data_IF_351582248033
#
_entry.id   IF_351582248033
#
_cell.length_a   1.000
_cell.length_b   1.000
_cell.length_c   1.000
_cell.angle_alpha   90.00
_cell.angle_beta   90.00
_cell.angle_gamma   90.00
#
_symmetry.space_group_name_H-M   'P 1'
#
loop_
_entity.id
_entity.type
_entity.pdbx_description
1 polymer ?
#
# COMPACT_ATOMS: atom_id res chain seq x y z
N UNK A 1 1.87 -22.83 9.78
CA UNK A 1 2.40 -21.72 8.88
C UNK A 1 3.68 -21.03 9.51
N UNK A 2 4.91 -21.28 8.73
CA UNK A 2 6.02 -20.72 9.23
C UNK A 2 5.88 -18.86 8.79
N UNK A 3 6.31 -18.06 9.37
CA UNK A 3 6.07 -16.45 9.41
C UNK A 3 6.64 -16.23 7.87
N UNK A 4 8.09 -16.82 7.79
CA UNK A 4 8.30 -16.37 6.20
C UNK A 4 7.54 -16.82 4.62
N UNK A 5 6.34 -17.73 5.20
CA UNK A 5 5.36 -18.33 4.24
C UNK A 5 4.22 -16.82 4.04
N UNK A 6 4.07 -15.96 5.22
CA UNK A 6 2.79 -15.44 4.81
C UNK A 6 3.72 -14.38 3.94
N UNK A 7 4.80 -14.12 4.02
CA UNK A 7 5.19 -12.80 3.33
C UNK A 7 6.06 -13.26 2.01
N UNK A 8 5.86 -14.30 1.99
CA UNK A 8 6.58 -14.92 0.45
C UNK A 8 5.23 -15.14 -0.82
N UNK A 9 4.08 -15.32 0.06
CA UNK A 9 2.75 -15.56 -0.75
C UNK A 9 2.22 -14.05 -1.19
N UNK A 10 2.52 -13.04 -0.69
CA UNK A 10 1.98 -11.84 -0.73
C UNK A 10 2.80 -10.85 -2.07
N UNK A 11 3.77 -11.62 -2.78
CA UNK A 11 5.19 -10.68 -3.42
C UNK A 11 5.71 -11.71 -4.71
N UNK A 12 5.05 -13.06 -4.50
CA UNK A 12 4.95 -13.56 -5.78
C UNK A 12 3.91 -13.69 -6.61
N UNK A 13 3.35 -12.84 -7.57
CA UNK A 13 2.46 -13.42 -8.77
C UNK A 13 2.27 -14.88 -9.15
N UNK A 14 2.15 -15.56 -8.77
CA UNK A 14 1.44 -16.97 -9.49
C UNK A 14 1.18 -17.88 -7.93
N UNK A 15 -0.32 -18.13 -8.39
CA UNK A 15 -1.66 -19.24 -7.30
C UNK A 15 -0.91 -18.63 -5.61
N UNK A 16 -1.13 -17.17 -5.14
CA UNK A 16 -1.81 -17.03 -4.00
C UNK A 16 -3.27 -18.33 -3.92
N UNK A 17 -2.15 -19.42 -2.81
CA UNK A 17 -3.20 -20.23 -2.21
C UNK A 17 -3.77 -18.88 -0.81
N UNK A 18 -5.42 -18.56 -1.76
CA UNK A 18 -5.52 -17.80 -0.22
C UNK A 18 -5.86 -18.91 0.85
N UNK A 19 -4.97 -18.29 2.08
CA UNK A 19 -5.25 -19.19 3.09
C UNK A 19 -5.67 -18.31 4.33
N UNK A 20 -7.31 -17.61 3.53
CA UNK A 20 -8.02 -16.80 4.44
C UNK A 20 -9.16 -18.34 4.74
N UNK A 21 -9.27 -18.56 5.88
CA UNK A 21 -9.94 -19.39 6.41
C UNK A 21 -11.17 -19.58 5.26
N UNK A 22 -12.44 -20.15 4.61
CA UNK A 22 -13.29 -20.22 4.00
C UNK A 22 -14.68 -19.73 4.58
N UNK A 23 -14.51 -19.01 6.07
CA UNK A 23 -15.10 -18.83 6.77
C UNK A 23 -15.41 -16.99 6.70
N UNK A 24 -14.18 -16.35 6.77
CA UNK A 24 -14.32 -14.68 6.21
C UNK A 24 -14.20 -14.47 4.88
N UNK A 25 -14.76 -14.91 4.08
CA UNK A 25 -15.40 -14.84 2.97
C UNK A 25 -16.33 -13.44 2.92
N UNK A 26 -16.48 -12.25 3.80
CA UNK A 26 -17.12 -11.17 3.85
C UNK A 26 -18.34 -11.03 3.35
N UNK A 27 -19.51 -11.20 3.72
CA UNK A 27 -20.31 -10.99 2.99
C UNK A 27 -20.65 -9.40 3.23
N UNK A 28 -19.92 -8.76 2.93
CA UNK A 28 -20.10 -7.00 2.58
C UNK A 28 -20.66 -6.88 1.55
N UNK A 29 -22.00 -6.06 2.35
CA UNK A 29 -22.81 -5.54 1.54
C UNK A 29 -21.96 -4.37 0.75
N UNK A 30 -22.52 -4.76 -0.94
CA UNK A 30 -21.48 -3.63 -1.97
C UNK A 30 -22.18 -1.78 -1.20
N UNK A 31 -21.42 -1.90 -0.30
CA UNK A 31 -21.69 -0.15 0.44
C UNK A 31 -20.37 0.26 0.45
N UNK A 32 -20.48 1.45 0.07
CA UNK A 32 -18.72 2.58 -0.07
C UNK A 32 -18.65 2.40 1.38
N UNK A 33 -17.09 2.39 1.63
CA UNK A 33 -16.78 2.40 2.59
C UNK A 33 -16.47 3.84 3.17
N UNK A 34 -17.10 3.55 4.61
CA UNK A 34 -17.55 5.62 5.26
C UNK A 34 -16.07 5.92 5.90
N UNK A 35 -15.96 7.09 5.75
CA UNK A 35 -14.59 7.87 6.21
C UNK A 35 -15.14 7.50 7.36
N UNK A 36 -13.50 8.20 8.19
CA UNK A 36 -13.72 8.59 9.88
C UNK A 36 -12.76 9.12 9.59
N UNK A 37 -12.04 9.92 11.26
CA UNK A 37 -11.32 10.94 11.36
C UNK A 37 -9.92 10.66 10.73
N UNK A 38 -8.89 11.18 10.40
CA UNK A 38 -7.61 11.14 10.36
C UNK A 38 -6.92 10.72 11.97
N UNK A 39 -7.10 11.52 12.62
CA UNK A 39 -6.23 11.68 13.68
C UNK A 39 -5.10 12.43 13.63
N UNK A 40 -4.77 13.09 15.07
CA UNK A 40 -3.54 13.51 15.63
C UNK A 40 -1.81 12.86 14.88
N UNK A 41 -1.75 11.45 14.12
CA UNK A 41 -0.92 10.30 14.14
C UNK A 41 -0.45 10.24 12.94
N UNK A 42 -0.95 10.80 11.89
CA UNK A 42 -0.85 10.18 10.59
C UNK A 42 0.84 11.64 10.41
N UNK A 43 1.86 10.86 9.69
CA UNK A 43 2.67 11.70 8.71
C UNK A 43 2.51 11.00 7.57
N UNK A 44 3.59 11.99 6.48
CA UNK A 44 3.58 11.57 5.07
C UNK A 44 4.33 10.87 4.70
N UNK A 45 5.32 10.55 5.53
CA UNK A 45 6.71 9.56 5.10
C UNK A 45 6.56 8.02 5.48
N UNK A 46 5.42 7.72 5.96
CA UNK A 46 5.26 6.28 6.24
C UNK A 46 6.47 5.36 4.74
N UNK A 47 7.23 4.44 5.62
CA UNK A 47 7.73 3.36 4.44
C UNK A 47 6.99 2.92 3.48
N UNK A 48 7.32 2.22 2.64
CA UNK A 48 6.64 1.13 1.89
C UNK A 48 7.27 -0.48 2.36
N UNK A 49 6.12 -0.60 3.08
CA UNK A 49 6.37 -2.25 3.66
C UNK A 49 4.99 -2.95 4.14
N UNK A 50 5.21 -3.88 4.24
CA UNK A 50 4.03 -4.90 4.52
C UNK A 50 3.95 -5.96 6.26
N UNK A 51 5.18 -5.37 6.29
CA UNK A 51 5.34 -5.98 7.87
C UNK A 51 5.27 -4.40 8.69
N UNK A 52 4.59 -4.32 9.38
CA UNK A 52 4.85 -2.89 10.23
C UNK A 52 5.05 -2.91 11.74
N UNK A 53 5.09 -3.83 11.92
CA UNK A 53 5.46 -4.08 13.32
C UNK A 53 6.85 -4.69 13.48
N UNK A 54 7.71 -3.95 14.34
CA UNK A 54 9.14 -4.59 14.25
C UNK A 54 8.99 -6.22 14.66
N UNK A 55 10.01 -6.93 14.75
CA UNK A 55 10.26 -8.17 15.07
C UNK A 55 10.13 -8.25 16.79
N UNK A 56 10.52 -7.57 17.22
CA UNK A 56 10.33 -7.00 18.66
C UNK A 56 9.23 -6.96 19.28
N UNK A 57 8.38 -5.95 18.84
CA UNK A 57 7.49 -5.15 18.96
C UNK A 57 6.23 -6.39 20.08
N UNK A 58 6.20 -6.00 21.44
CA UNK A 58 5.60 -6.49 22.06
C UNK A 58 3.95 -6.55 21.93
N UNK A 59 3.18 -7.37 22.38
CA UNK A 59 1.59 -7.22 21.58
C UNK A 59 1.23 -8.69 21.11
N UNK A 60 0.21 -9.20 20.34
CA UNK A 60 -0.38 -10.07 19.72
C UNK A 60 -0.37 -9.73 18.23
N UNK A 61 0.28 -10.60 17.65
CA UNK A 61 0.51 -10.41 16.29
C UNK A 61 -1.03 -10.26 15.25
N UNK A 62 -1.43 -9.67 14.41
CA UNK A 62 -2.35 -9.77 13.73
C UNK A 62 -1.91 -9.64 12.08
N UNK A 63 -3.08 -10.06 11.47
CA UNK A 63 -2.50 -10.23 9.76
C UNK A 63 -3.91 -9.90 9.22
N UNK A 64 -3.87 -9.13 8.51
CA UNK A 64 -4.94 -7.79 7.92
C UNK A 64 -4.60 -8.20 5.94
N UNK A 65 -6.08 -8.44 5.79
CA UNK A 65 -5.88 -8.54 4.34
C UNK A 65 -7.03 -7.91 3.59
N UNK A 66 -7.31 -7.58 2.75
CA UNK A 66 -8.33 -7.07 1.89
C UNK A 66 -8.17 -6.51 0.58
N UNK A 67 -9.28 -6.24 -0.27
CA UNK A 67 -8.74 -5.51 -1.17
C UNK A 67 -9.70 -4.47 -1.47
N UNK A 68 -9.39 -3.61 -2.27
CA UNK A 68 -10.10 -2.34 -2.97
C UNK A 68 -10.50 -2.00 -4.19
N UNK A 69 -12.05 -1.94 -4.20
CA UNK A 69 -12.60 -2.08 -5.19
C UNK A 69 -13.50 -0.81 -5.46
N UNK A 70 -13.92 -0.61 -6.12
CA UNK A 70 -14.85 0.93 -7.06
C UNK A 70 -16.63 0.64 -6.21
N UNK A 71 -17.51 1.53 -6.03
CA UNK A 71 -18.64 1.36 -5.70
C UNK A 71 -19.16 0.39 -6.46
N UNK A 72 -19.35 -0.22 -7.22
CA UNK A 72 -19.94 -1.41 -8.28
C UNK A 72 -19.52 -2.52 -7.36
N UNK A 73 -18.45 -2.83 -6.64
CA UNK A 73 -17.81 -3.66 -5.50
C UNK A 73 -17.26 -4.77 -6.52
N UNK A 74 -17.57 -4.72 -7.95
CA UNK A 74 -16.87 -5.76 -9.14
C UNK A 74 -15.70 -5.21 -9.88
N UNK A 75 -15.32 -4.27 -9.32
CA UNK A 75 -14.09 -3.92 -10.34
C UNK A 75 -12.88 -3.56 -9.20
N UNK A 76 -11.79 -4.63 -9.08
CA UNK A 76 -11.18 -4.15 -8.39
C UNK A 76 -10.16 -2.76 -9.01
N UNK A 77 -9.69 -2.00 -7.71
CA UNK A 77 -8.71 -1.04 -8.21
C UNK A 77 -7.21 -1.39 -7.96
N UNK A 78 -6.82 -1.23 -8.86
CA UNK A 78 -4.77 -1.91 -8.35
C UNK A 78 -4.24 -0.33 -8.47
N UNK A 79 -2.84 -0.67 -7.85
CA UNK A 79 -1.91 0.50 -7.48
C UNK A 79 -2.64 1.57 -6.47
N UNK A 80 -3.20 1.21 -5.90
CA UNK A 80 -3.81 2.39 -5.03
C UNK A 80 -2.72 1.89 -3.55
N UNK A 81 -2.33 3.36 -3.07
CA UNK A 81 -1.84 2.98 -1.84
C UNK A 81 -2.90 3.19 -0.65
N UNK A 82 -2.31 1.94 0.04
CA UNK A 82 -2.83 2.12 1.33
C UNK A 82 -1.91 2.21 2.56
N UNK A 83 -2.07 3.15 3.14
CA UNK A 83 -1.46 3.34 4.34
C UNK A 83 -1.89 3.31 5.49
N UNK A 84 -1.26 2.97 6.30
CA UNK A 84 -2.01 2.36 7.47
C UNK A 84 -1.09 2.82 8.65
N UNK A 85 -1.88 2.81 9.60
CA UNK A 85 -0.55 3.58 11.11
C UNK A 85 -1.72 3.43 12.34
N UNK A 86 -1.37 2.82 13.18
CA UNK A 86 -1.33 2.66 14.78
C UNK A 86 -0.96 2.67 15.90
N UNK A 87 -1.31 2.61 16.79
CA UNK A 87 -0.90 2.59 18.22
C UNK A 87 -0.47 1.32 18.36
N UNK A 88 0.89 1.26 18.77
CA UNK A 88 1.64 0.22 19.72
C UNK A 88 0.21 -0.70 20.71
N UNK A 89 0.90 -1.92 21.83
CA UNK A 89 0.18 -2.34 22.97
C UNK A 89 -0.17 -1.36 23.68
N UNK A 90 0.55 -0.55 24.15
CA UNK A 90 0.51 0.24 25.55
C UNK A 90 -0.74 1.45 24.72
N UNK A 91 -1.53 1.51 23.46
CA UNK A 91 -2.19 2.48 22.89
C UNK A 91 -0.82 4.05 22.66
N UNK A 92 0.35 3.52 22.71
CA UNK A 92 1.38 5.17 22.50
C UNK A 92 1.75 5.18 20.67
N UNK A 93 1.49 5.94 20.36
CA UNK A 93 1.66 6.16 18.51
C UNK A 93 3.09 6.77 18.54
N UNK A 94 3.92 5.88 18.01
CA UNK A 94 5.42 5.94 17.29
C UNK A 94 5.87 7.24 16.40
N UNK A 95 6.60 7.82 16.43
CA UNK A 95 7.13 9.54 15.56
C UNK A 95 6.38 10.88 16.37
N UNK A 96 5.39 10.50 17.15
CA UNK A 96 4.86 11.96 17.79
C UNK A 96 4.84 11.30 19.50
N UNK A 97 5.19 10.52 19.78
CA UNK A 97 5.13 10.19 21.19
C UNK A 97 6.38 9.22 21.59
N UNK A 98 7.16 9.72 22.89
CA UNK A 98 8.07 8.68 23.14
C UNK A 98 7.54 7.11 23.99
N UNK A 99 7.21 6.55 22.93
CA UNK A 99 6.92 5.20 23.39
C UNK A 99 7.64 3.68 23.96
N UNK A 100 7.95 2.80 24.05
CA UNK A 100 8.72 1.95 25.06
C UNK A 100 8.54 0.87 23.72
N UNK A 101 8.64 1.01 22.19
CA UNK A 101 8.50 0.40 21.91
C UNK A 101 9.47 -0.25 20.98
N UNK A 102 9.31 -1.94 20.55
CA UNK A 102 10.69 -2.35 19.96
C UNK A 102 11.91 -1.44 19.64
N UNK A 103 12.69 -1.32 18.54
CA UNK A 103 13.57 -0.48 18.32
C UNK A 103 14.03 0.52 17.99
N UNK A 104 13.42 1.95 18.30
CA UNK A 104 13.09 3.74 17.71
C UNK A 104 13.66 4.15 17.63
N UNK A 105 15.32 3.63 17.49
CA UNK A 105 16.63 4.21 16.71
C UNK A 105 16.91 3.66 15.74
N UNK A 106 16.16 2.32 15.65
CA UNK A 106 16.29 1.22 14.05
C UNK A 106 15.15 1.50 13.34
N UNK A 107 13.95 1.79 13.69
CA UNK A 107 12.43 2.18 13.18
C UNK A 107 11.99 3.30 13.56
N UNK A 108 11.81 4.54 13.74
CA UNK A 108 11.33 5.18 14.18
C UNK A 108 9.44 5.30 13.13
N UNK A 109 9.73 4.37 12.45
CA UNK A 109 8.04 4.48 11.58
C UNK A 109 7.68 3.26 12.19
N UNK A 110 8.13 2.52 13.20
CA UNK A 110 7.37 1.46 13.71
C UNK A 110 6.04 1.36 14.00
N UNK A 111 5.01 0.28 12.96
CA UNK A 111 3.58 0.06 13.25
C UNK A 111 2.95 1.35 12.89
N UNK A 112 3.96 1.81 11.08
CA UNK A 112 3.20 2.27 10.15
C UNK A 112 3.75 1.72 8.90
N UNK A 113 3.02 1.59 7.85
CA UNK A 113 3.55 1.53 6.05
C UNK A 113 2.42 1.70 5.79
N UNK A 114 3.13 2.02 4.18
CA UNK A 114 2.77 1.91 2.77
C UNK A 114 2.49 0.93 2.16
N UNK A 115 1.47 0.44 1.17
CA UNK A 115 1.39 -0.77 0.52
C UNK A 115 0.99 -0.29 -1.07
N UNK A 116 1.26 -1.43 -1.81
CA UNK A 116 -0.06 -0.94 -3.36
C UNK A 116 -0.70 -2.29 -3.14
N UNK A 117 -1.93 -2.15 -3.83
CA UNK A 117 -2.72 -2.74 -4.07
C UNK A 117 -2.01 -3.43 -5.15
N UNK A 118 -2.46 -4.82 -5.18
CA UNK A 118 -2.15 -5.57 -6.97
C UNK A 118 -2.90 -5.73 -8.26
N UNK A 119 -2.97 -6.24 -8.96
CA UNK A 119 -3.89 -6.23 -10.26
C UNK A 119 -4.98 -6.72 -9.71
N UNK A 120 -5.43 -7.41 -8.35
CA UNK A 120 -6.59 -7.93 -8.28
C UNK A 120 -7.26 -6.51 -7.05
N UNK A 121 -6.55 -5.81 -7.04
CA UNK A 121 -6.63 -4.35 -5.88
C UNK A 121 -6.44 -5.19 -4.60
N UNK A 122 -5.71 -5.97 -4.29
CA UNK A 122 -5.64 -7.03 -2.56
C UNK A 122 -4.41 -6.30 -2.49
N UNK A 123 -4.32 -6.09 -0.88
CA UNK A 123 -3.29 -5.78 -0.25
C UNK A 123 -3.26 -6.73 1.09
N UNK A 124 -2.15 -6.92 2.06
CA UNK A 124 -1.76 -7.36 3.42
C UNK A 124 -0.57 -7.12 4.01
N UNK A 125 -1.12 -6.81 5.48
CA UNK A 125 0.27 -6.21 5.97
C UNK A 125 0.18 -7.38 7.57
N UNK A 126 1.58 -7.78 8.36
CA UNK A 126 1.67 -7.70 9.75
C UNK A 126 2.14 -7.22 10.39
N UNK A 127 1.37 -7.13 11.55
CA UNK A 127 1.38 -5.75 12.34
C UNK A 127 1.19 -6.59 13.96
N UNK A 128 0.83 -5.96 14.75
CA UNK A 128 0.24 -6.01 16.28
C UNK A 128 -0.83 -5.99 16.45
N UNK A 129 -1.90 -6.29 17.28
CA UNK A 129 -3.08 -5.58 17.66
C UNK A 129 -3.16 -4.54 18.40
N UNK A 130 -3.78 -3.42 18.04
CA UNK A 130 -3.24 -2.12 18.82
C UNK A 130 -3.76 -2.00 19.66
N UNK A 131 -3.03 -1.22 20.84
CA UNK A 131 -3.87 -0.86 22.14
C UNK A 131 -4.68 0.35 22.52
N UNK A 132 -5.12 0.10 23.27
CA UNK A 132 -6.29 1.43 23.35
C UNK A 132 -5.50 2.71 23.58
N UNK A 133 -6.25 3.62 23.10
CA UNK A 133 -5.80 5.06 22.76
C UNK A 133 -7.02 5.99 23.35
N UNK A 134 -6.96 6.80 24.35
CA UNK A 134 -7.78 7.96 25.14
C UNK A 134 -9.31 7.08 25.14
N UNK A 135 -9.35 6.09 25.50
CA UNK A 135 -10.72 5.04 25.40
C UNK A 135 -11.81 4.99 24.40
N UNK A 136 -10.98 5.02 23.41
CA UNK A 136 -11.83 4.52 21.88
C UNK A 136 -11.39 3.14 21.65
N UNK A 137 -11.94 2.26 20.89
CA UNK A 137 -11.98 1.03 20.63
C UNK A 137 -10.85 0.88 19.32
N UNK A 138 -10.05 -0.33 20.09
CA UNK A 138 -8.34 -0.54 18.98
C UNK A 138 -8.95 -0.37 17.52
N UNK A 139 -7.87 -0.09 17.21
CA UNK A 139 -8.13 0.65 15.58
C UNK A 139 -6.63 0.65 14.86
N UNK A 140 -7.15 0.43 13.39
CA UNK A 140 -6.38 0.75 13.00
C UNK A 140 -6.70 2.51 11.72
N UNK A 141 -6.02 2.81 11.70
CA UNK A 141 -5.99 3.93 10.62
C UNK A 141 -5.66 3.61 9.32
N UNK A 142 -6.68 4.48 8.66
CA UNK A 142 -6.15 4.06 7.14
C UNK A 142 -6.16 5.37 6.38
N UNK A 143 -5.49 5.40 5.44
CA UNK A 143 -5.67 6.77 4.41
C UNK A 143 -5.54 5.88 2.80
N UNK A 144 -6.57 6.42 1.95
CA UNK A 144 -6.51 5.19 0.45
C UNK A 144 -6.21 6.42 -0.31
N UNK A 145 -5.42 6.16 -1.29
CA UNK A 145 -5.29 6.71 -2.38
C UNK A 145 -5.09 6.30 -3.70
N UNK A 146 -5.90 6.59 -4.29
CA UNK A 146 -6.10 5.98 -5.62
C UNK A 146 -5.12 6.53 -7.01
N UNK A 147 -4.88 5.76 -8.09
CA UNK A 147 -3.79 6.66 -8.78
C UNK A 147 -4.25 8.05 -9.61
N UNK A 148 -5.64 8.25 -9.54
CA UNK A 148 -6.08 9.73 -9.56
C UNK A 148 -6.21 10.63 -8.86
N UNK A 149 -5.61 9.91 -7.78
CA UNK A 149 -6.12 11.34 -6.37
C UNK A 149 -6.99 11.61 -5.94
N UNK A 150 -8.05 10.37 -6.06
CA UNK A 150 -8.92 10.23 -5.01
C UNK A 150 -8.39 9.98 -3.49
N UNK A 151 -9.03 9.90 -2.12
CA UNK A 151 -8.71 10.08 -1.32
C UNK A 151 -9.87 9.60 -0.43
N UNK A 152 -9.41 8.51 0.74
CA UNK A 152 -10.49 8.28 1.77
C UNK A 152 -9.39 7.66 2.84
N UNK A 153 -10.03 8.63 3.84
CA UNK A 153 -9.64 8.49 5.51
C UNK A 153 -10.51 7.92 6.01
N UNK A 154 -10.23 6.53 6.64
CA UNK A 154 -11.18 5.84 7.16
C UNK A 154 -10.30 5.34 8.34
N UNK A 155 -10.72 4.12 9.34
CA UNK A 155 -10.41 3.07 10.35
C UNK A 155 -11.36 1.75 10.14
N UNK A 156 -10.79 0.94 10.84
CA UNK A 156 -10.80 -0.51 10.79
C UNK A 156 -11.12 -0.33 12.62
N UNK A 157 -12.04 -1.12 12.77
CA UNK A 157 -12.55 -2.00 14.21
C UNK A 157 -12.40 -3.15 14.12
N UNK A 158 -12.50 -3.63 15.74
CA UNK A 158 -12.77 -5.45 15.62
C UNK A 158 -13.77 -5.41 16.22
N UNK A 159 -14.44 -6.70 15.89
CA UNK A 159 -16.14 -6.80 16.79
C UNK A 159 -15.67 -7.16 18.38
N UNK A 160 -14.26 -8.19 18.04
CA UNK A 160 -14.07 -8.95 19.78
C UNK A 160 -13.65 -7.37 21.00
N UNK A 161 -13.40 -6.30 20.45
CA UNK A 161 -13.24 -5.33 21.12
C UNK A 161 -14.51 -5.28 22.13
N UNK A 162 -14.27 -5.05 23.87
CA UNK A 162 -15.07 -5.07 24.55
C UNK A 162 -15.88 -3.48 24.27
N UNK A 163 -15.21 -2.51 23.97
CA UNK A 163 -16.21 -1.07 23.60
C UNK A 163 -16.39 -1.24 22.17
N UNK A 164 -16.54 -2.21 21.89
CA UNK A 164 -16.93 -1.91 20.20
C UNK A 164 -18.79 -3.05 20.27
N UNK A 165 -19.58 -2.02 20.81
CA UNK A 165 -21.21 -2.36 20.77
C UNK A 165 -21.92 -2.42 20.00
N UNK A 166 -23.28 -3.00 19.86
CA UNK A 166 -24.12 -2.65 18.60
C UNK A 166 -24.22 -1.18 18.58
N UNK A 167 -24.45 -0.21 19.39
CA UNK A 167 -24.16 1.27 18.69
C UNK A 167 -23.15 1.70 18.31
N UNK A 168 -21.47 1.45 18.56
CA UNK A 168 -20.49 1.70 17.86
C UNK A 168 -21.06 0.90 16.59
N UNK A 169 -21.65 -0.25 16.39
CA UNK A 169 -21.15 -0.59 15.08
C UNK A 169 -22.44 -0.62 14.23
N UNK A 170 -23.19 0.37 14.75
CA UNK A 170 -24.43 0.91 13.89
C UNK A 170 -23.85 2.27 13.23
N UNK A 171 -23.03 3.13 14.24
CA UNK A 171 -22.68 4.63 13.31
C UNK A 171 -21.26 4.46 12.95
N UNK A 172 -20.86 2.89 13.03
CA UNK A 172 -19.48 2.95 11.88
C UNK A 172 -19.87 1.62 11.30
N UNK A 173 -21.28 1.75 10.43
CA UNK A 173 -21.23 0.72 9.15
C UNK A 173 -20.02 0.42 8.23
N UNK A 174 -19.64 -1.22 8.46
CA UNK A 174 -18.50 -1.54 7.40
C UNK A 174 -17.07 -1.32 7.83
N UNK A 175 -17.35 -0.60 9.01
CA UNK A 175 -15.77 -0.63 9.36
C UNK A 175 -15.35 -1.71 10.80
N UNK A 176 -15.98 -2.01 10.95
CA UNK A 176 -15.91 -3.08 12.14
C UNK A 176 -15.76 -4.58 11.17
N UNK A 177 -14.81 -4.87 11.75
CA UNK A 177 -14.27 -6.50 11.06
C UNK A 177 -14.21 -7.32 12.03
N UNK A 178 -14.85 -9.06 11.97
CA UNK A 178 -14.68 -9.98 12.61
C UNK A 178 -13.12 -10.29 12.65
N UNK A 179 -12.50 -11.20 13.83
CA UNK A 179 -10.85 -11.41 13.39
C UNK A 179 -11.05 -13.19 14.03
N UNK A 180 -10.75 -14.02 13.13
CA UNK A 180 -10.14 -15.07 13.58
C UNK A 180 -8.81 -15.46 14.29
N UNK A 181 -9.12 -16.39 15.26
CA UNK A 181 -7.74 -16.36 16.09
C UNK A 181 -7.00 -17.75 15.68
N UNK A 182 -6.10 -17.86 15.87
CA UNK A 182 -5.00 -19.17 15.31
C UNK A 182 -4.47 -19.10 15.95
N UNK A 183 -3.04 -20.13 15.88
CA UNK A 183 -2.04 -20.62 16.62
C UNK A 183 -0.82 -19.43 16.35
N UNK A 184 -0.89 -18.71 15.40
CA UNK A 184 0.25 -18.03 14.74
C UNK A 184 -0.21 -16.30 15.27
N UNK A 185 -1.49 -15.88 15.89
CA UNK A 185 -2.20 -14.42 15.58
C UNK A 185 -3.33 -14.68 15.61
N UNK A 186 -4.22 -13.14 15.16
CA UNK A 186 -5.81 -12.91 14.77
C UNK A 186 -5.09 -12.56 13.21
N UNK A 187 -6.26 -13.35 12.65
CA UNK A 187 -5.99 -12.48 11.26
C UNK A 187 -7.86 -11.85 11.18
N UNK A 188 -7.76 -10.62 9.96
CA UNK A 188 -9.24 -10.29 9.59
C UNK A 188 -8.64 -9.96 8.45
N UNK A 189 -10.01 -9.23 7.96
CA UNK A 189 -10.07 -9.06 6.52
C UNK A 189 -11.13 -7.54 6.54
N UNK A 190 -10.40 -6.36 5.96
CA UNK A 190 -10.55 -5.25 5.82
C UNK A 190 -10.60 -5.39 4.10
N UNK A 191 -12.26 -4.89 3.34
CA UNK A 191 -12.34 -4.85 2.23
C UNK A 191 -12.42 -3.00 2.28
N UNK A 192 -12.38 -2.38 1.03
CA UNK A 192 -12.50 -1.47 0.64
C UNK A 192 -13.09 -0.79 -0.28
N UNK A 193 -14.06 -0.09 -0.39
CA UNK A 193 -15.53 0.17 -1.38
C UNK A 193 -14.99 1.94 -1.49
N UNK A 194 -14.22 2.24 -2.58
CA UNK A 194 -13.85 3.68 -2.97
C UNK A 194 -15.54 4.60 -3.76
N UNK A 195 -16.12 5.64 -3.28
CA UNK A 195 -16.75 6.72 -4.24
C UNK A 195 -16.23 6.71 -4.90
N UNK A 196 -16.14 6.22 -6.43
CA UNK A 196 -15.65 6.82 -7.66
C UNK A 196 -16.48 7.32 -8.39
N UNK A 197 -18.04 7.71 -8.06
CA UNK A 197 -19.09 8.01 -8.61
C UNK A 197 -18.85 9.63 -9.24
N UNK A 198 -18.27 9.59 -10.69
CA UNK A 198 -17.82 10.68 -12.00
C UNK A 198 -16.54 9.97 -12.09
N UNK A 199 -16.48 8.75 -11.90
CA UNK A 199 -15.67 7.89 -12.90
C UNK A 199 -16.34 6.43 -13.56
N UNK A 200 -16.65 6.80 -14.85
CA UNK A 200 -17.24 5.91 -16.12
C UNK A 200 -16.09 5.14 -16.11
N UNK A 201 -16.06 4.01 -15.40
CA UNK A 201 -15.18 2.76 -15.47
C UNK A 201 -15.73 1.95 -16.54
N UNK A 202 -15.51 2.31 -17.47
CA UNK A 202 -15.95 1.77 -19.01
C UNK A 202 -15.08 0.30 -18.61
N UNK A 203 -15.76 -0.47 -19.21
CA UNK A 203 -15.59 -1.88 -19.58
C UNK A 203 -14.16 -1.93 -20.76
N UNK A 204 -13.66 -0.91 -20.85
CA UNK A 204 -12.50 -0.67 -21.76
C UNK A 204 -11.56 -0.22 -20.96
N UNK A 205 -10.52 -0.58 -21.17
CA UNK A 205 -8.75 -0.11 -20.75
C UNK A 205 -8.43 1.07 -21.00
N UNK A 206 -9.56 2.23 -20.59
CA UNK A 206 -9.16 3.52 -21.07
C UNK A 206 -10.07 4.92 -20.19
N UNK A 207 -9.46 4.88 -19.73
CA UNK A 207 -9.73 6.66 -19.18
C UNK A 207 -8.95 7.01 -17.54
N UNK A 208 -7.94 6.63 -17.14
CA UNK A 208 -6.98 7.44 -16.01
C UNK A 208 -7.13 8.59 -17.11
N UNK A 209 -7.05 10.14 -16.63
CA UNK A 209 -7.40 10.94 -17.73
C UNK A 209 -5.77 10.98 -18.44
N UNK A 210 -5.62 10.57 -19.79
CA UNK A 210 -4.71 10.70 -20.49
C UNK A 210 -4.53 12.21 -20.19
N UNK A 211 -2.77 12.00 -20.06
CA UNK A 211 -2.11 13.02 -19.73
C UNK A 211 -1.76 14.31 -21.21
N UNK A 212 -2.24 14.82 -20.95
CA UNK A 212 -2.28 16.37 -21.60
C UNK A 212 -1.38 16.10 -22.85
N UNK A 213 0.40 16.14 -21.49
CA UNK A 213 1.48 15.69 -22.24
C UNK A 213 2.30 14.59 -21.45
N UNK A 214 3.20 13.99 -22.10
CA UNK A 214 3.79 12.83 -21.26
C UNK A 214 4.57 13.89 -19.76
N UNK A 215 4.70 12.99 -19.07
CA UNK A 215 5.29 13.36 -18.17
C UNK A 215 6.51 12.26 -17.14
N UNK A 216 6.96 12.78 -16.64
CA UNK A 216 7.76 11.50 -15.90
C UNK A 216 8.03 12.32 -13.86
N UNK A 217 7.43 11.48 -13.24
CA UNK A 217 7.05 12.02 -11.70
C UNK A 217 8.72 11.68 -10.83
N UNK A 218 8.95 12.24 -9.56
CA UNK A 218 9.92 11.74 -9.02
C UNK A 218 9.45 10.59 -8.65
N UNK A 219 10.20 9.91 -8.35
CA UNK A 219 10.31 7.98 -7.60
C UNK A 219 9.66 8.59 -6.48
N UNK A 220 9.22 7.53 -5.68
CA UNK A 220 9.01 7.61 -4.33
C UNK A 220 9.19 6.20 -3.94
N UNK A 221 9.40 5.83 -2.58
CA UNK A 221 9.98 6.62 -1.55
C UNK A 221 11.58 6.81 -2.66
N UNK A 222 12.33 8.60 -2.35
CA UNK A 222 13.39 8.70 -2.56
C UNK A 222 13.89 9.84 -1.19
N UNK A 223 15.15 9.13 -0.94
CA UNK A 223 16.48 7.82 -1.28
C UNK A 223 15.06 6.43 -0.49
N UNK A 224 15.64 5.35 -1.42
CA UNK A 224 14.78 4.12 -1.34
C UNK A 224 16.05 3.14 -0.88
N UNK A 225 15.15 2.24 -0.18
CA UNK A 225 15.68 1.14 0.48
C UNK A 225 14.70 -0.39 -0.07
N UNK A 226 15.68 -1.42 -0.96
CA UNK A 226 14.97 -2.36 -1.55
C UNK A 226 14.05 -2.09 -3.03
N UNK A 227 13.10 -0.85 -2.79
CA UNK A 227 12.32 -0.69 -4.26
C UNK A 227 11.98 0.81 -3.98
N UNK A 228 11.55 1.03 -5.05
CA UNK A 228 10.91 2.59 -5.30
C UNK A 228 10.15 2.40 -6.61
N UNK A 229 9.11 3.23 -6.35
CA UNK A 229 7.88 3.27 -7.59
C UNK A 229 8.29 4.50 -8.51
N UNK A 230 7.94 4.03 -9.55
CA UNK A 230 8.70 5.34 -10.90
C UNK A 230 6.67 5.72 -11.62
N UNK A 231 6.08 6.91 -11.56
CA UNK A 231 5.21 7.05 -11.93
C UNK A 231 5.27 8.28 -13.34
N UNK A 232 4.84 7.49 -14.60
CA UNK A 232 5.14 8.65 -16.12
C UNK A 232 3.56 8.66 -16.53
N UNK A 233 3.31 9.32 -17.58
CA UNK A 233 2.40 9.48 -17.94
C UNK A 233 2.61 9.50 -19.51
N UNK A 234 2.07 9.28 -20.62
CA UNK A 234 1.67 9.41 -22.32
C UNK A 234 0.56 9.74 -22.47
N UNK A 235 0.51 10.92 -23.17
CA UNK A 235 -0.77 11.51 -23.78
C UNK A 235 -1.01 10.75 -24.85
N UNK A 236 -0.29 9.73 -26.02
CA UNK A 236 -0.91 8.91 -26.86
C UNK A 236 -0.10 7.34 -26.72
N UNK A 237 -0.67 6.87 -27.30
CA UNK A 237 -0.26 4.81 -27.23
C UNK A 237 1.01 4.95 -27.96
N UNK A 238 1.99 4.36 -27.90
CA UNK A 238 3.03 4.35 -28.54
C UNK A 238 4.49 3.52 -27.81
N UNK A 239 5.60 3.54 -28.49
CA UNK A 239 6.85 3.34 -28.19
C UNK A 239 7.26 4.18 -27.05
N UNK A 240 7.68 3.57 -26.06
CA UNK A 240 8.13 3.86 -24.48
C UNK A 240 9.58 3.15 -24.08
N UNK A 241 10.57 3.99 -23.62
CA UNK A 241 11.56 3.59 -22.94
C UNK A 241 11.66 4.20 -21.74
N UNK A 242 11.59 3.42 -20.40
CA UNK A 242 11.75 3.88 -18.97
C UNK A 242 13.17 3.22 -19.05
N UNK A 243 14.63 3.79 -18.75
CA UNK A 243 15.66 3.07 -18.71
C UNK A 243 16.55 3.97 -17.68
N UNK A 244 17.25 2.89 -16.63
CA UNK A 244 17.81 3.11 -15.20
C UNK A 244 19.33 3.32 -15.97
N UNK A 245 20.04 4.43 -15.18
CA UNK A 245 21.48 4.57 -15.83
C UNK A 245 21.86 4.95 -14.13
N UNK A 246 23.54 4.33 -14.07
CA UNK A 246 24.28 4.93 -13.16
C UNK A 246 24.77 6.58 -13.28
N UNK A 247 25.18 6.90 -12.51
CA UNK A 247 25.79 8.38 -12.32
C UNK A 247 26.73 8.89 -13.63
N UNK A 248 27.45 7.43 -14.10
CA UNK A 248 28.46 7.74 -14.80
C UNK A 248 27.86 7.73 -16.38
N UNK A 249 26.15 7.33 -16.33
CA UNK A 249 25.81 7.06 -17.86
C UNK A 249 25.84 5.69 -18.36
N UNK A 250 26.56 5.03 -17.25
CA UNK A 250 26.41 3.24 -17.76
C UNK A 250 24.68 2.69 -17.28
N UNK A 251 24.47 2.15 -18.49
CA UNK A 251 23.12 1.34 -18.37
C UNK A 251 22.86 0.14 -17.48
N UNK A 252 21.60 0.09 -16.45
CA UNK A 252 21.53 -0.67 -15.46
C UNK A 252 20.68 -1.35 -15.84
N UNK A 253 19.20 -1.58 -16.31
CA UNK A 253 18.40 -1.95 -16.94
C UNK A 253 16.97 -1.08 -17.78
N UNK A 254 16.44 -1.42 -18.20
CA UNK A 254 15.11 -1.42 -18.68
C UNK A 254 13.98 -1.62 -17.80
N UNK A 255 13.06 -0.42 -17.14
CA UNK A 255 11.50 -0.96 -16.65
C UNK A 255 10.49 -1.10 -17.35
N UNK A 256 10.48 -0.65 -18.36
CA UNK A 256 9.78 -0.37 -19.70
C UNK A 256 10.72 -0.57 -21.20
N UNK A 257 10.32 -1.18 -22.42
CA UNK A 257 10.83 -1.02 -23.61
C UNK A 257 9.96 -1.60 -24.43
N UNK A 258 8.92 -1.16 -24.69
CA UNK A 258 7.68 -1.01 -25.78
C UNK A 258 6.26 -0.14 -25.83
N UNK A 259 5.93 -0.93 -26.56
CA UNK A 259 4.59 0.04 -26.58
C UNK A 259 3.23 0.12 -25.56
N UNK A 260 3.23 0.76 -25.06
CA UNK A 260 2.12 1.23 -23.97
C UNK A 260 0.61 2.10 -24.41
N UNK A 261 -0.04 1.85 -23.84
CA UNK A 261 -1.14 2.78 -24.14
C UNK A 261 -1.13 3.94 -23.53
N UNK A 262 -2.01 4.88 -23.93
CA UNK A 262 -1.48 6.69 -23.31
C UNK A 262 -2.34 6.28 -21.80
N UNK A 263 -2.09 6.92 -21.53
CA UNK A 263 -2.40 7.32 -19.29
C UNK A 263 -1.46 7.62 -19.07
N UNK A 264 -1.41 7.09 -17.49
CA UNK A 264 -0.97 6.47 -16.24
C UNK A 264 -0.03 5.70 -15.71
N UNK A 265 1.03 5.59 -16.12
CA UNK A 265 1.78 3.99 -15.36
C UNK A 265 2.79 4.12 -14.56
N UNK A 266 2.78 3.09 -13.80
CA UNK A 266 3.74 2.95 -12.43
C UNK A 266 4.18 1.48 -12.63
N UNK A 267 6.25 1.94 -12.53
CA UNK A 267 6.58 0.34 -12.29
C UNK A 267 7.49 0.88 -11.21
N UNK A 268 8.27 -0.87 -10.95
CA UNK A 268 8.87 -0.45 -9.35
C UNK A 268 10.16 -0.84 -9.94
N UNK A 269 11.06 -0.59 -9.29
CA UNK A 269 12.83 -0.89 -9.37
C UNK A 269 13.14 -1.29 -7.95
N UNK A 270 13.66 -2.50 -8.34
CA UNK A 270 13.96 -3.09 -6.73
C UNK A 270 15.46 -2.79 -6.14
N UNK A 271 16.35 -2.18 -7.28
CA UNK A 271 17.56 -2.32 -6.80
C UNK A 271 18.44 -2.93 -7.43
N UNK A 272 18.14 -3.70 -8.82
CA UNK A 272 18.61 -4.82 -9.48
C UNK A 272 19.22 -3.91 -10.90
N UNK A 273 20.38 -4.85 -11.29
CA UNK A 273 20.61 -4.68 -12.86
C UNK A 273 19.70 -5.61 -13.64
N UNK A 274 20.02 -5.50 -15.11
CA UNK A 274 19.01 -6.38 -15.80
C UNK A 274 18.80 -7.68 -15.85
N UNK A 275 20.14 -8.80 -15.03
CA UNK A 275 20.61 -9.81 -14.58
C UNK A 275 19.67 -10.28 -13.23
N UNK A 276 19.04 -9.47 -12.54
CA UNK A 276 18.83 -9.58 -11.40
C UNK A 276 19.19 -9.42 -10.02
N UNK A 277 20.66 -8.70 -10.24
CA UNK A 277 21.53 -8.52 -9.60
C UNK A 277 21.57 -7.28 -8.57
N UNK A 278 21.89 -6.95 -7.31
CA UNK A 278 21.38 -6.54 -6.76
C UNK A 278 23.25 -5.28 -7.35
N UNK A 279 22.50 -4.00 -7.55
CA UNK A 279 23.41 -2.61 -7.52
C UNK A 279 23.75 -2.27 -6.41
N UNK A 280 25.09 -1.53 -6.11
CA UNK A 280 25.33 -0.63 -4.93
C UNK A 280 24.72 0.73 -4.57
N UNK A 281 24.61 0.87 -3.35
CA UNK A 281 24.21 2.14 -2.86
C UNK A 281 24.89 3.28 -3.80
N UNK A 282 23.78 4.03 -3.74
CA UNK A 282 24.03 5.03 -4.53
C UNK A 282 23.05 6.44 -5.34
N UNK A 283 23.46 7.31 -6.25
CA UNK A 283 22.26 7.89 -6.87
C UNK A 283 22.49 7.21 -8.70
N UNK A 284 20.99 7.27 -9.09
CA UNK A 284 20.99 6.65 -10.27
C UNK A 284 19.93 7.51 -11.18
N UNK A 285 19.65 7.83 -12.35
CA UNK A 285 19.20 8.55 -13.19
C UNK A 285 18.20 7.32 -13.93
N UNK A 286 16.81 7.41 -13.63
CA UNK A 286 15.72 7.06 -14.42
C UNK A 286 15.75 8.36 -15.32
N UNK A 287 15.47 7.79 -16.61
CA UNK A 287 15.08 8.12 -18.46
C UNK A 287 14.25 7.58 -18.83
N UNK A 288 13.05 8.72 -18.79
CA UNK A 288 11.77 8.40 -20.11
C UNK A 288 12.02 8.72 -21.30
N UNK A 289 11.82 8.17 -22.32
CA UNK A 289 11.79 8.39 -23.97
C UNK A 289 10.02 7.75 -24.41
N UNK A 290 9.69 8.74 -25.07
CA UNK A 290 7.82 8.41 -25.59
C UNK A 290 7.95 9.44 -26.73
N UNK A 291 7.34 9.11 -27.67
CA UNK A 291 7.95 10.05 -29.00
C UNK A 291 9.04 11.27 -28.82
N UNK A 292 8.19 12.32 -29.09
CA UNK A 292 9.54 13.03 -29.46
C UNK A 292 10.09 13.70 -27.50
N UNK A 293 9.41 12.92 -26.33
CA UNK A 293 9.64 13.58 -24.98
C UNK A 293 10.58 12.90 -24.03
N UNK A 294 11.37 13.63 -23.76
CA UNK A 294 12.03 12.99 -22.86
C UNK A 294 12.52 13.99 -21.55
N UNK A 295 12.53 12.85 -20.49
CA UNK A 295 13.05 13.27 -19.34
C UNK A 295 13.46 12.27 -18.33
N UNK A 296 14.36 12.78 -17.25
CA UNK A 296 15.08 12.23 -16.55
C UNK A 296 15.04 12.80 -14.95
N UNK A 297 15.12 11.89 -13.69
CA UNK A 297 14.74 11.75 -12.66
C UNK A 297 16.20 10.99 -11.62
N UNK A 298 16.42 12.02 -10.89
CA UNK A 298 17.24 11.38 -9.84
C UNK A 298 17.01 10.77 -9.00
N UNK A 299 17.33 9.59 -8.53
CA UNK A 299 16.85 8.53 -7.49
C UNK A 299 18.52 7.76 -7.31
N UNK A 300 17.80 7.66 -5.55
CA UNK A 300 18.68 7.11 -4.63
C UNK A 300 18.24 6.15 -3.71
N UNK A 301 19.44 5.29 -4.27
CA UNK A 301 19.40 4.01 -3.64
C UNK A 301 20.49 3.77 -2.17
N UNK A 302 19.65 3.44 -1.30
CA UNK A 302 20.32 3.25 0.56
C UNK A 302 20.23 2.01 0.70
N UNK A 303 21.09 1.07 1.46
CA UNK A 303 21.16 -0.18 1.49
C UNK A 303 21.18 -0.20 3.06
#
# INVERSE_FOLDING_TARGET
MKRRDFIKTGLMGTTAVSIVPTALLSRQDCNITNSDILGPFWDENHPYRTLLAHVDEPGTRIFISGTVKANNCEIPIHNVIVDVWHANDDGCYTVFQECDTGNPDEDPYNLRGQMLTNENGEYAFESIWPGYYTGRPRHFHYKITTPNGLELVTQCYFEVDPLVDDSWTENHLGLVIPLEESENGLYGVFDIVMDEAGMQIGVDDAHAPIPKQPFLNNNYPNPFNNSTQIEFGISKSGYVSLTIYDVTGKWITNLADGSLSSGTHFLTWNGTDALGKSVPSGSYLVVMKSGGFTSSKKIMLLK
#
